data_IF_186705894808
#
_entry.id   IF_186705894808
#
_cell.length_a   1.000
_cell.length_b   1.000
_cell.length_c   1.000
_cell.angle_alpha   90.00
_cell.angle_beta   90.00
_cell.angle_gamma   90.00
#
_symmetry.space_group_name_H-M   'P 1'
#
loop_
_entity.id
_entity.type
_entity.pdbx_description
1 polymer ?
#
# COMPACT_ATOMS: atom_id res chain seq x y z
N UNK A 1 11.97 -3.94 28.37
CA UNK A 1 10.80 -4.19 28.52
C UNK A 1 10.78 -5.81 27.42
N UNK A 2 10.81 -6.89 27.81
CA UNK A 2 10.89 -7.94 26.68
C UNK A 2 10.17 -8.22 26.18
N UNK A 3 9.84 -7.62 25.17
CA UNK A 3 8.27 -8.03 24.21
C UNK A 3 9.06 -9.39 23.27
N UNK A 4 8.16 -10.28 22.96
CA UNK A 4 8.64 -11.37 22.13
C UNK A 4 8.10 -10.85 20.81
N UNK A 5 7.87 -11.28 19.94
CA UNK A 5 7.48 -10.94 18.44
C UNK A 5 6.70 -12.32 18.31
N UNK A 6 5.79 -12.58 18.00
CA UNK A 6 4.88 -14.42 17.72
C UNK A 6 4.59 -14.41 16.74
N UNK A 7 4.15 -13.23 15.77
CA UNK A 7 3.94 -13.10 14.34
C UNK A 7 4.24 -11.37 14.22
N UNK A 8 4.21 -11.30 12.53
CA UNK A 8 4.01 -10.36 11.99
C UNK A 8 2.88 -10.48 10.32
N UNK A 9 2.23 -9.01 10.75
CA UNK A 9 1.43 -9.21 9.16
C UNK A 9 2.30 -8.26 8.14
N UNK A 10 2.32 -8.84 6.87
CA UNK A 10 3.32 -7.76 5.64
C UNK A 10 1.86 -6.77 5.51
N UNK A 11 2.20 -5.60 4.89
CA UNK A 11 1.37 -4.67 4.40
C UNK A 11 1.80 -4.65 2.75
N UNK A 12 0.72 -4.74 1.94
CA UNK A 12 1.38 -4.28 0.49
C UNK A 12 -0.33 -4.21 -0.20
N UNK A 13 -0.08 -4.82 -1.20
CA UNK A 13 -1.44 -5.01 -2.15
C UNK A 13 -1.87 -6.49 -2.04
N UNK A 14 -3.45 -6.91 -1.83
CA UNK A 14 -3.69 -7.54 -1.89
C UNK A 14 -4.55 -7.93 -3.05
N UNK A 15 -4.67 -8.91 -4.11
CA UNK A 15 -4.46 -9.07 -5.51
C UNK A 15 -5.80 -10.03 -5.84
N UNK A 16 -6.51 -9.78 -6.31
CA UNK A 16 -7.51 -10.89 -7.03
C UNK A 16 -6.71 -11.71 -8.40
N UNK A 17 -6.58 -12.56 -8.24
CA UNK A 17 -5.45 -13.40 -9.44
C UNK A 17 -6.17 -13.86 -10.28
N UNK A 18 -7.60 -14.28 -9.78
CA UNK A 18 -8.75 -14.55 -10.83
C UNK A 18 -8.91 -13.55 -11.50
N UNK A 19 -9.08 -12.44 -10.97
CA UNK A 19 -9.90 -11.52 -12.46
C UNK A 19 -8.74 -11.21 -13.40
N UNK A 20 -7.24 -11.12 -13.05
CA UNK A 20 -6.03 -11.22 -13.68
C UNK A 20 -6.03 -11.65 -15.09
N UNK A 21 -6.10 -13.57 -14.26
CA UNK A 21 -6.34 -14.64 -14.89
C UNK A 21 -7.52 -14.47 -15.96
N UNK A 22 -8.64 -14.17 -15.31
CA UNK A 22 -10.07 -14.08 -16.64
C UNK A 22 -10.16 -12.78 -17.87
N UNK A 23 -9.21 -11.76 -17.59
CA UNK A 23 -8.96 -10.74 -18.54
C UNK A 23 -7.41 -10.95 -19.44
N UNK A 24 -6.65 -11.88 -18.91
CA UNK A 24 -6.01 -12.31 -19.89
C UNK A 24 -4.65 -10.59 -19.19
N UNK A 25 -4.72 -10.10 -18.30
CA UNK A 25 -4.06 -9.15 -17.58
C UNK A 25 -2.83 -9.46 -17.09
N UNK A 26 -1.54 -9.57 -17.26
CA UNK A 26 -0.51 -10.00 -16.19
C UNK A 26 -0.61 -9.15 -15.05
N UNK A 27 -0.01 -10.09 -13.99
CA UNK A 27 0.48 -9.79 -12.62
C UNK A 27 1.43 -8.34 -12.71
N UNK A 28 1.50 -7.47 -12.19
CA UNK A 28 2.22 -6.36 -11.86
C UNK A 28 3.62 -6.74 -11.01
N UNK A 29 4.62 -6.11 -11.29
CA UNK A 29 6.33 -6.99 -11.27
C UNK A 29 6.94 -5.84 -10.84
N UNK A 30 6.32 -4.18 -11.46
CA UNK A 30 7.59 -3.12 -11.00
C UNK A 30 5.64 -2.15 -10.91
N UNK A 31 6.22 -0.55 -10.80
CA UNK A 31 5.01 0.66 -10.71
C UNK A 31 4.65 0.46 -11.82
N UNK A 32 5.72 0.74 -13.08
CA UNK A 32 4.97 1.05 -14.30
C UNK A 32 4.04 0.10 -15.13
N UNK A 33 3.69 -1.84 -14.20
CA UNK A 33 2.86 -2.25 -14.69
C UNK A 33 1.74 -2.64 -13.87
N UNK A 34 2.21 -1.44 -12.74
CA UNK A 34 0.67 -2.01 -11.57
C UNK A 34 0.17 -0.97 -12.28
N UNK A 35 0.44 0.20 -12.25
CA UNK A 35 -0.23 1.24 -13.06
C UNK A 35 -1.04 0.80 -14.40
N UNK A 36 -0.51 0.20 -15.17
CA UNK A 36 -0.75 -0.17 -17.00
C UNK A 36 -2.00 -1.36 -16.54
N UNK A 37 -1.66 -2.30 -15.35
CA UNK A 37 -2.65 -3.56 -14.63
C UNK A 37 -3.87 -2.49 -14.17
N UNK A 38 -3.98 -1.36 -13.78
CA UNK A 38 -5.07 -0.56 -13.11
C UNK A 38 -6.15 -0.02 -14.29
N UNK A 39 -5.45 0.83 -15.43
CA UNK A 39 -5.68 1.26 -16.59
C UNK A 39 -6.65 0.44 -17.22
N UNK A 40 -6.03 -1.27 -17.36
CA UNK A 40 -6.31 -1.85 -18.03
C UNK A 40 -7.46 -2.52 -17.54
N UNK A 41 -7.95 -3.06 -16.07
CA UNK A 41 -9.17 -3.37 -15.33
C UNK A 41 -10.14 -1.98 -15.71
N UNK A 42 -9.88 -0.73 -15.64
CA UNK A 42 -10.62 0.44 -15.47
C UNK A 42 -11.43 0.25 -17.53
N UNK A 43 -10.77 -0.47 -18.21
CA UNK A 43 -11.44 -0.39 -19.93
C UNK A 43 -11.83 -1.54 -19.93
N UNK A 44 -12.31 -2.37 -18.72
CA UNK A 44 -13.35 -3.40 -18.71
C UNK A 44 -14.33 -3.15 -18.08
N UNK A 45 -14.34 -1.94 -16.98
CA UNK A 45 -15.29 -1.34 -16.00
C UNK A 45 -14.80 -2.43 -14.62
N UNK A 46 -13.69 -2.37 -14.31
CA UNK A 46 -13.00 -3.08 -13.32
C UNK A 46 -12.26 -2.16 -12.55
N UNK A 47 -12.56 -1.77 -11.26
CA UNK A 47 -11.68 -0.73 -10.67
C UNK A 47 -10.18 -1.47 -10.64
N UNK A 48 -9.35 -0.57 -11.09
CA UNK A 48 -7.83 -1.25 -11.05
C UNK A 48 -7.35 -1.45 -9.55
N UNK A 49 -7.67 -0.14 -8.54
CA UNK A 49 -7.29 -0.33 -7.33
C UNK A 49 -8.38 0.66 -6.67
N UNK A 50 -8.06 -0.24 -5.11
CA UNK A 50 -8.92 0.96 -4.40
C UNK A 50 -8.12 0.51 -3.00
N UNK A 51 -9.00 1.47 -1.73
CA UNK A 51 -8.12 1.92 -0.65
C UNK A 51 -9.58 2.66 0.19
N UNK A 52 -9.12 1.94 1.51
CA UNK A 52 -9.87 2.54 2.77
C UNK A 52 -9.32 3.66 3.21
N UNK A 53 -8.90 4.52 3.39
CA UNK A 53 -8.44 6.10 2.83
C UNK A 53 -9.26 6.96 4.24
N UNK A 54 -10.29 6.26 4.37
CA UNK A 54 -11.14 6.80 5.46
C UNK A 54 -10.18 6.74 6.92
N UNK A 55 -9.67 6.09 6.54
CA UNK A 55 -8.50 5.59 8.08
C UNK A 55 -7.39 6.03 7.44
N UNK A 56 -6.58 7.28 8.76
CA UNK A 56 -5.35 7.93 8.32
C UNK A 56 -4.40 7.24 8.24
N UNK A 57 -4.25 5.59 9.08
CA UNK A 57 -3.11 4.75 9.05
C UNK A 57 -3.08 4.60 7.52
N UNK A 58 -3.94 3.66 7.16
CA UNK A 58 -4.26 3.57 5.54
C UNK A 58 -3.28 3.66 4.95
N UNK A 59 -3.63 5.38 5.13
CA UNK A 59 -3.01 6.01 3.88
C UNK A 59 -1.57 6.79 4.17
N UNK A 60 -1.35 6.70 5.35
CA UNK A 60 0.40 6.87 5.93
C UNK A 60 0.96 5.82 5.78
N UNK A 61 0.04 4.37 6.04
CA UNK A 61 1.45 2.98 5.44
C UNK A 61 1.56 3.14 3.84
N UNK A 62 0.68 3.44 3.11
CA UNK A 62 0.57 3.36 1.38
C UNK A 62 1.59 4.51 1.14
N UNK A 63 1.84 5.41 1.85
CA UNK A 63 2.74 6.42 1.54
C UNK A 63 4.16 6.22 2.06
N UNK A 64 4.41 5.60 2.95
CA UNK A 64 5.22 4.85 4.04
C UNK A 64 6.26 3.60 3.06
N UNK A 65 5.53 2.58 2.46
CA UNK A 65 5.90 1.63 1.38
C UNK A 65 5.74 2.73 0.32
N UNK A 66 5.51 3.14 -0.02
CA UNK A 66 5.67 3.32 -1.71
C UNK A 66 6.85 4.35 -1.57
N UNK A 67 7.42 4.85 -0.30
CA UNK A 67 8.51 6.01 -0.03
C UNK A 67 9.40 5.06 0.58
N UNK A 68 9.31 3.96 0.57
CA UNK A 68 10.48 3.35 1.71
C UNK A 68 11.89 3.34 1.36
N UNK A 69 12.05 3.15 0.02
CA UNK A 69 13.80 3.63 -0.49
C UNK A 69 13.99 4.85 -0.73
N UNK A 70 13.18 5.72 -0.08
CA UNK A 70 14.07 6.89 0.56
C UNK A 70 14.20 7.15 1.99
N UNK A 71 12.75 6.63 2.68
CA UNK A 71 12.87 6.77 4.24
C UNK A 71 13.73 5.82 4.82
N UNK A 72 14.35 4.45 4.20
CA UNK A 72 14.98 4.01 4.74
C UNK A 72 16.33 4.19 4.80
N UNK A 73 16.83 5.07 3.90
CA UNK A 73 18.48 5.50 3.40
C UNK A 73 18.97 6.42 4.75
N UNK A 74 19.70 6.59 4.95
CA UNK A 74 20.88 7.22 5.84
C UNK A 74 20.13 8.43 6.43
N UNK A 75 20.08 9.15 5.62
CA UNK A 75 18.90 10.45 5.37
C UNK A 75 18.01 10.51 6.47
N UNK A 76 16.94 9.08 5.70
CA UNK A 76 15.79 9.31 6.27
C UNK A 76 15.82 8.55 7.92
N UNK A 77 16.65 7.28 7.99
CA UNK A 77 17.32 7.07 9.54
C UNK A 77 17.19 8.43 10.58
N UNK A 78 18.06 9.01 9.93
CA UNK A 78 18.84 9.96 10.55
C UNK A 78 17.51 11.58 11.26
N UNK A 79 16.44 11.59 10.16
CA UNK A 79 15.19 12.24 10.21
C UNK A 79 14.22 11.48 11.01
N UNK A 80 14.18 10.24 11.15
CA UNK A 80 13.08 9.72 12.27
C UNK A 80 13.72 9.82 13.39
N UNK A 81 14.88 9.34 13.77
CA UNK A 81 15.71 9.61 14.91
C UNK A 81 15.36 10.52 15.24
N UNK A 82 15.88 12.12 14.99
CA UNK A 82 15.93 13.19 15.64
C UNK A 82 14.52 13.67 15.50
N UNK A 83 13.40 13.01 14.95
CA UNK A 83 12.34 13.78 15.18
C UNK A 83 11.33 12.46 16.57
N UNK A 84 12.03 11.57 16.63
CA UNK A 84 11.37 10.42 17.72
C UNK A 84 12.14 11.17 19.03
N UNK A 85 13.47 11.74 18.90
CA UNK A 85 14.57 11.69 20.17
C UNK A 85 13.12 13.04 21.47
N UNK A 86 12.53 12.62 22.19
CA UNK A 86 12.02 14.07 22.99
C UNK A 86 13.37 14.50 23.29
N UNK A 87 14.94 14.87 23.58
CA UNK A 87 15.36 14.86 23.89
C UNK A 87 16.19 16.65 23.06
N UNK A 88 16.00 16.07 21.42
CA UNK A 88 16.07 17.02 20.47
C UNK A 88 15.36 18.23 21.30
N UNK A 89 16.03 18.77 20.81
CA UNK A 89 15.67 20.84 20.72
C UNK A 89 15.92 21.04 19.49
N UNK A 90 16.56 20.44 18.30
CA UNK A 90 16.84 21.35 17.10
C UNK A 90 15.30 20.44 16.57
N UNK A 91 14.18 21.53 15.95
CA UNK A 91 13.45 21.11 15.63
C UNK A 91 13.39 20.59 14.18
N UNK A 92 12.92 19.48 13.76
CA UNK A 92 13.08 18.88 12.29
C UNK A 92 11.28 18.33 11.91
N UNK A 93 11.40 19.36 10.89
CA UNK A 93 9.70 19.29 10.08
C UNK A 93 9.65 18.21 9.13
N UNK A 94 8.32 18.42 8.33
CA UNK A 94 8.36 17.28 7.57
C UNK A 94 8.61 17.61 6.11
N UNK A 95 8.94 19.05 6.22
CA UNK A 95 9.31 19.91 4.60
C UNK A 95 10.85 19.61 4.77
N UNK A 96 11.71 18.62 5.89
CA UNK A 96 12.90 18.09 5.54
C UNK A 96 12.75 17.16 4.89
N UNK A 97 13.90 16.84 4.55
CA UNK A 97 14.75 15.81 3.31
C UNK A 97 13.95 15.09 2.67
N UNK A 98 13.06 13.70 2.77
CA UNK A 98 12.90 13.14 2.21
C UNK A 98 10.82 12.73 1.91
N UNK A 99 10.70 13.76 3.01
CA UNK A 99 9.04 13.71 3.05
C UNK A 99 8.49 14.48 1.99
N UNK A 100 8.92 15.48 1.33
CA UNK A 100 8.35 16.54 0.34
C UNK A 100 8.29 15.22 -0.89
N UNK A 101 9.42 14.72 -1.11
CA UNK A 101 9.35 13.21 -2.27
C UNK A 101 8.20 12.52 -1.67
N UNK A 102 8.01 12.29 -0.86
CA UNK A 102 7.27 11.20 -0.21
C UNK A 102 5.77 11.15 -0.38
N UNK A 103 5.47 12.75 -0.25
CA UNK A 103 3.50 13.55 -0.22
C UNK A 103 3.86 13.32 -2.04
N UNK A 104 4.81 14.00 -2.95
CA UNK A 104 4.58 13.91 -4.36
C UNK A 104 4.49 12.31 -4.57
N UNK A 105 5.37 11.39 -4.33
CA UNK A 105 4.89 9.72 -4.72
C UNK A 105 3.37 9.66 -4.26
N UNK A 106 2.88 9.89 -3.21
CA UNK A 106 1.19 10.00 -3.05
C UNK A 106 0.47 10.30 -3.68
N UNK A 107 0.57 11.38 -4.14
CA UNK A 107 0.06 12.42 -5.09
C UNK A 107 0.34 11.78 -6.26
N UNK A 108 1.31 11.43 -6.37
CA UNK A 108 1.12 10.58 -8.07
C UNK A 108 0.80 9.16 -7.97
N UNK A 109 1.11 8.70 -7.06
CA UNK A 109 0.25 7.07 -6.95
C UNK A 109 -1.57 7.28 -6.75
N UNK A 110 -2.15 8.58 -6.50
CA UNK A 110 -3.31 8.54 -6.38
C UNK A 110 -3.90 9.12 -8.03
N UNK A 111 -3.11 9.52 -9.15
CA UNK A 111 -3.39 10.30 -10.06
C UNK A 111 -3.29 8.82 -10.88
N UNK A 112 -2.36 8.22 -10.57
CA UNK A 112 -2.13 7.36 -11.69
C UNK A 112 -2.84 5.55 -11.11
N UNK A 113 -3.52 5.84 -10.07
CA UNK A 113 -4.87 4.79 -9.66
C UNK A 113 -6.17 5.42 -10.51
N UNK A 114 -5.89 6.59 -10.58
CA UNK A 114 -7.22 7.35 -10.91
C UNK A 114 -8.40 7.56 -9.61
N UNK A 115 -7.67 7.45 -8.41
CA UNK A 115 -8.75 7.31 -7.12
C UNK A 115 -9.21 8.92 -6.88
N UNK A 116 -10.37 9.16 -7.09
CA UNK A 116 -11.18 10.06 -6.66
C UNK A 116 -11.52 10.97 -4.90
N UNK A 117 -12.21 11.48 -4.88
CA UNK A 117 -12.17 11.73 -3.75
C UNK A 117 -13.78 10.57 -3.22
N UNK A 118 -14.70 10.55 -4.17
CA UNK A 118 -15.73 9.08 -3.61
C UNK A 118 -14.70 8.04 -2.87
N UNK A 119 -13.29 8.03 -3.82
CA UNK A 119 -12.73 6.33 -3.37
C UNK A 119 -11.96 6.77 -1.94
N UNK A 120 -11.60 8.33 -1.93
CA UNK A 120 -10.95 8.00 -0.77
C UNK A 120 -11.95 8.15 0.96
N UNK A 121 -13.01 7.91 0.16
CA UNK A 121 -14.53 7.85 1.44
C UNK A 121 -14.71 6.29 1.98
N UNK A 122 -13.78 5.92 1.26
CA UNK A 122 -14.52 4.20 1.16
C UNK A 122 -13.84 3.75 2.63
N UNK A 123 -14.97 2.61 3.04
CA UNK A 123 -14.57 2.58 4.80
C UNK A 123 -13.43 0.84 4.65
N UNK A 124 -13.12 -0.09 4.72
CA UNK A 124 -12.91 -1.24 5.25
C UNK A 124 -13.64 -2.37 4.63
N UNK A 125 -14.86 -1.96 4.98
CA UNK A 125 -15.84 -2.69 4.38
C UNK A 125 -16.39 -2.70 3.28
N UNK A 126 -16.35 -1.63 2.32
CA UNK A 126 -16.65 -1.21 1.10
C UNK A 126 -15.47 -1.59 0.15
N UNK A 127 -14.28 -1.78 1.04
CA UNK A 127 -13.07 -1.98 -0.31
C UNK A 127 -13.08 -3.64 -0.15
N UNK A 128 -13.30 -4.40 0.93
CA UNK A 128 -13.46 -5.77 1.14
C UNK A 128 -14.66 -6.48 0.36
N UNK A 129 -15.92 -5.38 0.39
CA UNK A 129 -16.60 -5.31 -0.20
C UNK A 129 -17.01 -5.74 -1.74
N UNK A 130 -15.98 -4.75 -2.13
CA UNK A 130 -15.66 -4.37 -3.61
C UNK A 130 -14.78 -5.62 -4.55
N UNK A 131 -13.28 -5.86 -3.64
CA UNK A 131 -12.67 -6.84 -3.76
C UNK A 131 -13.82 -8.31 -4.11
N UNK A 132 -14.54 -8.71 -2.80
CA UNK A 132 -15.08 -9.66 -2.91
C UNK A 132 -16.31 -10.19 -4.10
N UNK A 133 -17.02 -9.24 -4.25
CA UNK A 133 -17.51 -8.90 -5.48
C UNK A 133 -16.80 -8.79 -7.15
N UNK A 134 -15.75 -8.47 -7.28
CA UNK A 134 -15.05 -8.75 -8.32
C UNK A 134 -15.34 -6.99 -8.97
N UNK A 135 -15.06 -6.04 -8.19
CA UNK A 135 -15.39 -5.41 -8.75
C UNK A 135 -14.70 -4.10 -8.56
N UNK A 136 -13.25 -4.65 -7.57
CA UNK A 136 -12.35 -4.56 -7.37
C UNK A 136 -10.79 -5.47 -8.00
N UNK A 137 -9.84 -5.11 -8.67
CA UNK A 137 -8.62 -6.06 -8.43
C UNK A 137 -7.81 -6.21 -7.71
N UNK A 138 -7.46 -4.56 -7.05
CA UNK A 138 -6.17 -4.99 -5.65
C UNK A 138 -6.78 -3.97 -4.50
N UNK A 139 -6.55 -4.05 -3.72
CA UNK A 139 -6.57 -2.97 -2.81
C UNK A 139 -5.46 -3.22 -1.85
N UNK A 140 -5.16 -2.13 -1.65
CA UNK A 140 -4.48 -1.57 -0.06
C UNK A 140 -5.16 -2.86 0.53
N UNK A 141 -4.06 -3.78 2.02
CA UNK A 141 -4.28 -4.97 2.79
C UNK A 141 -2.81 -5.44 3.06
N UNK A 142 -3.23 -6.31 3.81
CA UNK A 142 -2.31 -7.39 4.84
C UNK A 142 -2.43 -8.56 4.27
N UNK A 143 -1.48 -9.12 4.61
CA UNK A 143 -1.25 -10.67 3.94
C UNK A 143 -2.23 -11.55 5.20
N UNK A 144 -2.49 -11.51 5.93
CA UNK A 144 -4.02 -12.00 6.90
C UNK A 144 -5.64 -11.76 5.60
N UNK A 145 -5.44 -10.56 5.09
CA UNK A 145 -6.37 -10.67 3.96
C UNK A 145 -6.64 -11.19 3.06
N UNK A 146 -5.11 -11.72 2.53
CA UNK A 146 -5.23 -12.89 1.55
C UNK A 146 -5.51 -14.46 1.92
N UNK A 147 -5.47 -14.87 2.63
CA UNK A 147 -5.79 -15.92 3.60
C UNK A 147 -7.46 -15.93 3.87
N UNK A 148 -7.78 -14.89 4.22
CA UNK A 148 -9.64 -15.12 4.39
C UNK A 148 -10.56 -14.51 3.31
N UNK A 149 -9.61 -14.19 2.10
CA UNK A 149 -9.94 -14.14 0.50
C UNK A 149 -9.99 -15.76 -0.08
N UNK A 150 -9.16 -16.56 0.19
CA UNK A 150 -9.01 -17.90 -0.15
C UNK A 150 -9.40 -19.08 0.39
N UNK A 151 -9.92 -18.38 1.64
CA UNK A 151 -11.15 -19.21 2.12
C UNK A 151 -12.38 -19.14 2.14
N UNK A 152 -12.69 -18.10 1.45
CA UNK A 152 -13.85 -17.56 0.82
C UNK A 152 -13.81 -18.10 -0.90
N UNK A 153 -12.93 -18.90 -1.62
CA UNK A 153 -12.70 -19.43 -2.85
C UNK A 153 -12.26 -18.26 -3.38
N UNK A 154 -11.95 -16.98 -3.26
CA UNK A 154 -11.01 -16.32 -4.28
C UNK A 154 -9.84 -16.52 -4.70
N UNK A 155 -9.52 -16.72 -5.44
CA UNK A 155 -8.40 -16.67 -5.91
C UNK A 155 -7.24 -15.42 -5.96
N UNK A 156 -6.66 -15.12 -5.00
CA UNK A 156 -5.81 -14.21 -4.12
C UNK A 156 -4.35 -14.31 -4.11
N UNK A 157 -3.76 -13.33 -4.35
CA UNK A 157 -2.29 -13.38 -3.71
C UNK A 157 -1.67 -11.88 -3.79
N UNK A 158 -0.71 -11.87 -3.02
CA UNK A 158 -0.25 -10.38 -2.40
C UNK A 158 1.03 -9.68 -3.43
N UNK A 159 1.18 -8.61 -2.79
CA UNK A 159 2.22 -7.93 -3.94
C UNK A 159 2.73 -6.66 -2.89
N UNK A 160 4.65 -6.42 -2.91
CA UNK A 160 4.65 -5.70 -2.03
C UNK A 160 4.31 -4.32 -2.99
N UNK A 161 4.79 -3.52 -2.27
CA UNK A 161 4.76 -1.93 -2.38
C UNK A 161 6.12 -1.79 -3.61
N UNK A 162 5.45 -1.19 -4.54
CA UNK A 162 6.66 -0.91 -5.58
C UNK A 162 7.03 0.70 -5.83
N UNK A 163 8.04 0.59 -5.66
CA UNK A 163 8.84 1.90 -6.05
C UNK A 163 9.25 2.59 -7.04
N UNK A 164 9.63 3.75 -7.69
CA UNK A 164 10.17 4.09 -8.87
C UNK A 164 11.42 3.91 -9.18
N UNK A 165 12.15 3.43 -8.17
CA UNK A 165 13.05 2.99 -8.43
C UNK A 165 13.90 1.60 -8.68
N UNK A 166 12.91 0.51 -8.73
CA UNK A 166 12.43 -0.20 -9.57
C UNK A 166 12.92 -1.77 -7.90
N UNK A 167 12.85 -0.83 -7.10
CA UNK A 167 12.69 -1.66 -5.62
C UNK A 167 11.32 -1.88 -5.07
N UNK A 168 11.73 -3.31 -4.51
CA UNK A 168 9.86 -4.01 -3.84
C UNK A 168 10.40 -3.69 -2.59
N UNK A 169 9.11 -3.28 -1.61
CA UNK A 169 8.86 -3.08 -0.19
C UNK A 169 7.66 -3.40 0.52
N UNK A 170 7.80 -4.12 1.60
CA UNK A 170 6.85 -4.42 2.47
C UNK A 170 6.93 -4.19 3.63
N UNK A 171 5.98 -3.37 4.14
CA UNK A 171 5.77 -3.26 5.55
C UNK A 171 5.69 -4.26 6.24
N UNK A 172 5.97 -4.50 7.81
CA UNK A 172 6.60 -5.38 8.09
C UNK A 172 5.15 -4.37 9.91
N UNK A 173 4.10 -5.57 10.55
CA UNK A 173 3.78 -4.82 12.15
C UNK A 173 3.90 -6.18 12.46
N UNK A 174 4.76 -6.00 13.56
CA UNK A 174 5.21 -7.58 14.47
C UNK A 174 4.09 -7.41 15.50
N UNK A 175 3.23 -8.38 16.16
CA UNK A 175 2.95 -8.54 17.41
C UNK A 175 3.00 -9.12 18.23
N UNK A 176 3.49 -8.21 19.42
CA UNK A 176 3.90 -9.31 20.58
C UNK A 176 3.50 -9.40 21.60
N UNK A 177 3.83 -10.54 22.52
CA UNK A 177 2.96 -11.25 23.76
C UNK A 177 4.40 -10.76 25.29
#
# INVERSE_FOLDING_TARGET
>A
VNWLPVCADAHGFVVNRGLFEQYGIPLPTDYESFVSACQAFEEVGIRGFTADYTYDYTCMETLQGLSAAELTTTAGRKWRTAYSDPANTARVGLDDTVWPGAFERMAQFIQDTHLTADDLAHTYDDVTGMFRNGEAAMYFGSSAGVKVFQDEGIDTTFLPFFSQNGEKWIMTTPYFQ
#
